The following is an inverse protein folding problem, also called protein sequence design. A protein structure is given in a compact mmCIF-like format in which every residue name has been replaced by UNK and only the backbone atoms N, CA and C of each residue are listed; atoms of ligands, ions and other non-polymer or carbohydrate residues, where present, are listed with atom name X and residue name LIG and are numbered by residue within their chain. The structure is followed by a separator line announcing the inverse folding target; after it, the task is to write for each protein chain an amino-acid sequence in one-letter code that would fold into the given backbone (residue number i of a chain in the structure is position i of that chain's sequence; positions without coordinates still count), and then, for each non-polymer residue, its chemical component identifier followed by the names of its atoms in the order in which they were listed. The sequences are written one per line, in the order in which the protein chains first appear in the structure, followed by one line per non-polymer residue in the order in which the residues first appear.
data_IF_006653878953
#
_entry.id   IF_006653878953
#
_cell.length_a   1.000
_cell.length_b   1.000
_cell.length_c   1.000
_cell.angle_alpha   90.00
_cell.angle_beta   90.00
_cell.angle_gamma   90.00
#
_symmetry.space_group_name_H-M   'P 1'
#
loop_
_entity.id
_entity.type
_entity.pdbx_description
1 polymer ?
#
# COMPACT_ATOMS: atom_id res chain seq x y z
N UNK A 1 11.04 1.63 3.07
CA UNK A 1 10.47 2.75 4.19
C UNK A 1 11.88 4.35 3.31
N UNK A 2 12.52 3.71 2.89
CA UNK A 2 14.00 4.84 2.64
C UNK A 2 13.20 6.27 2.19
N UNK A 3 12.31 6.13 0.75
CA UNK A 3 11.50 7.06 -0.08
C UNK A 3 11.16 7.98 1.10
N UNK A 4 10.25 7.54 1.37
CA UNK A 4 8.99 8.41 2.89
C UNK A 4 10.26 9.10 3.81
N UNK A 5 11.35 8.61 4.51
CA UNK A 5 11.75 8.68 4.95
C UNK A 5 12.58 10.49 4.75
N UNK A 6 13.15 10.15 3.58
CA UNK A 6 13.84 10.84 2.52
C UNK A 6 13.00 12.31 2.34
N UNK A 7 11.57 12.19 1.94
CA UNK A 7 11.06 12.90 1.97
C UNK A 7 10.08 13.94 2.73
N UNK A 8 10.22 12.96 3.65
CA UNK A 8 10.12 14.13 5.34
C UNK A 8 11.37 14.61 5.80
N UNK A 9 12.60 14.20 5.30
CA UNK A 9 13.35 15.46 5.61
C UNK A 9 13.62 16.64 4.74
N UNK A 10 13.21 16.59 3.56
CA UNK A 10 12.90 17.46 2.87
C UNK A 10 12.07 18.13 2.40
N UNK A 11 11.17 17.85 2.45
CA UNK A 11 9.56 18.32 2.47
C UNK A 11 8.64 18.51 3.99
N UNK A 12 9.18 19.71 5.17
CA UNK A 12 8.45 19.33 6.11
C UNK A 12 7.29 19.71 6.32
N UNK A 13 6.54 20.33 5.31
CA UNK A 13 5.08 20.87 5.18
C UNK A 13 4.23 19.94 4.69
N UNK A 14 5.12 18.71 4.42
CA UNK A 14 4.65 17.28 4.15
C UNK A 14 4.59 16.02 4.85
N UNK A 15 4.87 16.72 6.12
CA UNK A 15 5.55 15.62 7.29
C UNK A 15 4.40 14.76 8.29
N UNK A 16 2.75 15.39 7.64
CA UNK A 16 1.63 14.57 8.14
C UNK A 16 1.29 13.52 7.01
N UNK A 17 1.02 14.32 5.78
CA UNK A 17 0.52 13.11 5.21
C UNK A 17 1.93 12.22 4.69
N UNK A 18 3.33 12.32 4.42
CA UNK A 18 4.29 11.34 4.84
C UNK A 18 4.02 10.58 5.92
N UNK A 19 4.11 11.08 6.97
CA UNK A 19 3.63 9.78 8.18
C UNK A 19 2.46 9.00 8.17
N UNK A 20 1.39 9.61 7.79
CA UNK A 20 0.45 8.37 7.23
C UNK A 20 0.80 7.58 6.16
N UNK A 21 1.75 7.98 5.26
CA UNK A 21 1.96 7.05 4.25
C UNK A 21 2.96 6.03 4.90
N UNK A 22 3.80 6.62 5.47
CA UNK A 22 4.85 5.49 6.13
C UNK A 22 4.54 4.54 6.85
N UNK A 23 3.45 5.21 7.83
CA UNK A 23 2.46 3.90 8.77
C UNK A 23 1.56 2.87 7.26
N UNK A 24 1.25 3.54 6.69
CA UNK A 24 0.25 2.42 5.56
C UNK A 24 1.36 1.44 5.04
N UNK A 25 2.25 1.92 4.35
CA UNK A 25 3.17 0.93 3.67
C UNK A 25 4.22 -0.08 4.71
N UNK A 26 4.34 0.93 6.13
CA UNK A 26 4.82 -0.02 6.69
C UNK A 26 3.87 -1.26 6.94
N UNK A 27 2.19 -1.32 7.26
CA UNK A 27 1.02 -2.27 7.45
C UNK A 27 1.36 -3.55 6.07
N UNK A 28 1.46 -2.73 4.63
CA UNK A 28 1.52 -3.33 3.54
C UNK A 28 3.09 -4.42 3.83
N UNK A 29 3.89 -3.71 3.92
CA UNK A 29 5.07 -4.25 3.61
C UNK A 29 4.89 -5.44 5.19
N UNK A 30 4.69 -5.41 6.23
CA UNK A 30 4.63 -6.30 7.58
C UNK A 30 3.62 -6.71 7.50
N UNK A 31 2.52 -6.63 6.97
CA UNK A 31 1.33 -7.40 7.78
C UNK A 31 0.79 -8.03 6.32
N UNK A 32 0.05 -7.09 5.09
CA UNK A 32 -0.47 -7.79 4.16
C UNK A 32 0.19 -8.64 3.31
N UNK A 33 1.26 -8.33 2.97
CA UNK A 33 1.99 -9.17 1.82
C UNK A 33 2.44 -10.31 2.65
N UNK A 34 3.36 -10.58 3.48
CA UNK A 34 3.38 -11.95 4.63
C UNK A 34 2.10 -12.55 4.28
N UNK A 35 0.80 -11.89 5.01
CA UNK A 35 -0.02 -12.67 5.12
C UNK A 35 -1.19 -13.71 4.05
N UNK A 36 -0.62 -12.54 2.51
CA UNK A 36 -0.80 -12.97 1.39
C UNK A 36 -0.29 -14.31 0.97
N UNK A 37 1.28 -13.86 0.76
CA UNK A 37 1.88 -14.89 0.82
C UNK A 37 2.21 -16.28 1.55
N UNK A 38 1.38 -16.41 2.84
CA UNK A 38 1.32 -17.13 3.85
C UNK A 38 0.35 -18.21 3.71
N UNK A 39 -0.80 -17.11 3.34
CA UNK A 39 -2.18 -17.56 3.12
C UNK A 39 -2.19 -18.39 1.53
N UNK A 40 -1.35 -18.26 0.61
CA UNK A 40 -1.09 -18.99 -0.58
C UNK A 40 -0.44 -20.14 -0.64
N UNK A 41 0.67 -19.61 0.64
CA UNK A 41 1.56 -21.11 1.10
C UNK A 41 0.98 -22.45 1.30
N UNK A 42 -0.27 -21.60 2.44
CA UNK A 42 -1.08 -22.84 3.31
C UNK A 42 -2.40 -23.41 2.38
N UNK A 43 -2.84 -22.74 1.05
CA UNK A 43 -3.89 -22.97 0.74
C UNK A 43 -5.04 -22.40 0.97
N UNK A 44 -4.87 -21.50 1.76
CA UNK A 44 -6.25 -20.81 2.09
C UNK A 44 -6.58 -19.13 1.33
N UNK A 45 -6.82 -19.38 0.13
CA UNK A 45 -6.22 -18.46 -0.51
C UNK A 45 -7.68 -16.82 -0.45
N UNK A 46 -8.58 -17.25 0.48
CA UNK A 46 -9.33 -16.09 1.02
C UNK A 46 -8.20 -14.46 1.84
N UNK A 47 -7.60 -15.47 2.70
CA UNK A 47 -6.66 -14.33 3.67
C UNK A 47 -6.07 -13.72 2.45
N UNK A 48 -5.48 -14.08 1.43
CA UNK A 48 -4.55 -13.49 0.58
C UNK A 48 -5.57 -12.47 -0.31
N UNK A 49 -6.50 -12.64 -0.68
CA UNK A 49 -7.29 -11.94 -1.50
C UNK A 49 -7.94 -10.72 -0.64
N UNK A 50 -8.17 -10.98 0.43
CA UNK A 50 -8.36 -9.71 1.22
C UNK A 50 -7.25 -9.03 1.33
N UNK A 51 -5.84 -9.60 1.98
CA UNK A 51 -4.53 -8.74 1.81
C UNK A 51 -4.58 -7.51 1.15
N UNK A 52 -4.74 -8.53 0.09
CA UNK A 52 -4.35 -7.71 -1.24
C UNK A 52 -5.69 -6.63 -1.77
N UNK A 53 -6.68 -6.89 -1.02
CA UNK A 53 -7.62 -5.89 -0.83
C UNK A 53 -7.52 -4.42 0.07
N UNK A 54 -6.31 -4.78 0.82
CA UNK A 54 -6.35 -4.12 2.13
C UNK A 54 -5.30 -3.09 1.22
N UNK A 55 -3.84 -3.73 0.56
CA UNK A 55 -2.74 -3.15 0.05
C UNK A 55 -3.27 -2.27 -0.86
N UNK A 56 -4.20 -2.58 -1.28
CA UNK A 56 -4.78 -1.28 -2.51
C UNK A 56 -5.21 0.03 -1.98
N UNK A 57 -6.21 -0.64 -0.65
CA UNK A 57 -6.79 0.58 0.00
C UNK A 57 -5.86 1.39 0.69
N UNK A 58 -4.35 1.17 1.22
CA UNK A 58 -3.79 1.20 1.84
C UNK A 58 -2.64 1.94 1.23
N UNK A 59 -2.17 1.69 -0.36
CA UNK A 59 -1.96 3.09 -1.13
C UNK A 59 -2.44 4.01 -1.62
N UNK A 60 -3.65 3.75 -1.84
CA UNK A 60 -5.02 5.05 -1.90
C UNK A 60 -5.29 5.69 -0.88
N UNK A 61 -5.20 5.47 0.57
CA UNK A 61 -5.53 6.26 1.07
C UNK A 61 -4.27 7.21 1.61
N UNK A 62 -3.07 6.22 1.44
CA UNK A 62 -1.67 7.14 1.27
C UNK A 62 -1.60 8.41 0.10
N UNK A 63 -1.96 8.31 -0.89
CA UNK A 63 -2.34 9.30 -2.20
C UNK A 63 -3.44 10.28 -1.89
N UNK A 64 -4.80 9.77 -0.69
CA UNK A 64 -6.00 10.50 -0.67
C UNK A 64 -5.67 11.61 0.48
N UNK A 65 -4.28 11.30 1.50
CA UNK A 65 -3.68 12.07 2.40
C UNK A 65 -3.04 13.32 1.67
N UNK A 66 -3.00 13.53 0.06
CA UNK A 66 -2.35 14.35 -0.17
C UNK A 66 -3.05 15.23 -0.72
N UNK A 67 -4.37 15.20 -0.85
CA UNK A 67 -5.36 15.73 -1.57
C UNK A 67 -5.59 17.50 -1.47
N UNK A 68 -5.17 17.75 0.04
CA UNK A 68 -5.10 19.41 -0.03
C UNK A 68 -3.55 20.07 -0.57
N UNK A 69 -2.64 19.28 -1.10
CA UNK A 69 -1.83 19.75 -1.61
C UNK A 69 -1.78 19.65 -2.94
N UNK A 70 -0.90 20.26 -3.49
CA UNK A 70 -0.48 20.66 -4.93
C UNK A 70 -0.20 19.32 -5.76
N UNK A 71 0.31 18.58 -5.12
CA UNK A 71 1.03 17.19 -5.41
C UNK A 71 1.40 16.26 -5.08
N UNK A 72 1.22 14.75 -5.04
CA UNK A 72 1.75 13.87 -4.29
C UNK A 72 3.17 13.87 -4.87
N UNK A 73 4.57 13.70 -3.61
CA UNK A 73 5.59 12.90 -4.18
C UNK A 73 5.27 11.80 -4.76
N UNK A 74 4.34 10.51 -4.21
CA UNK A 74 4.32 9.36 -4.34
C UNK A 74 3.02 9.22 -4.80
N UNK A 75 2.60 9.60 -6.24
CA UNK A 75 1.95 9.58 -6.83
C UNK A 75 2.06 8.33 -7.55
N UNK A 76 2.91 8.21 -8.34
CA UNK A 76 3.13 6.99 -9.17
C UNK A 76 3.97 5.77 -8.75
N UNK A 77 3.98 5.84 -7.63
CA UNK A 77 4.55 4.66 -6.49
C UNK A 77 2.77 4.06 -6.01
N UNK A 78 2.13 5.04 -5.15
CA UNK A 78 0.72 4.42 -4.76
C UNK A 78 -0.54 4.17 -6.29
N UNK A 79 -0.10 4.68 -6.91
CA UNK A 79 -0.53 3.96 -8.48
C UNK A 79 -0.26 2.37 -9.01
N UNK A 80 1.32 2.33 -8.54
CA UNK A 80 1.36 1.29 -9.30
C UNK A 80 1.35 0.02 -7.81
N UNK A 81 1.29 0.09 -6.76
CA UNK A 81 0.79 -0.69 -5.74
C UNK A 81 -0.29 -0.76 -5.79
N UNK A 82 -1.56 0.42 -5.57
CA UNK A 82 -2.77 -0.07 -5.95
C UNK A 82 -3.54 -1.23 -6.88
N UNK A 83 -2.93 -1.09 -8.18
CA UNK A 83 -3.10 -1.21 -9.49
C UNK A 83 -2.54 -2.90 -9.45
N UNK A 84 -0.99 -2.54 -8.95
CA UNK A 84 -0.47 -4.48 -8.86
C UNK A 84 -1.40 -5.38 -8.18
N UNK A 85 -1.76 -4.55 -6.68
CA UNK A 85 -2.45 -5.35 -5.51
C UNK A 85 -3.89 -5.62 -6.31
N UNK A 86 -5.07 -4.96 -7.06
CA UNK A 86 -6.25 -4.92 -7.37
C UNK A 86 -5.76 -6.16 -8.60
N UNK A 87 -4.80 -6.09 -9.29
CA UNK A 87 -4.22 -7.33 -10.13
C UNK A 87 -3.92 -8.95 -9.43
N UNK A 88 -2.80 -8.88 -8.51
CA UNK A 88 -2.67 -9.55 -7.81
C UNK A 88 -4.24 -9.89 -6.83
N UNK A 89 -4.81 -9.64 -6.23
CA UNK A 89 -6.50 -9.99 -5.78
C UNK A 89 -7.22 -10.44 -6.77
N UNK A 90 -7.31 -10.08 -8.19
CA UNK A 90 -8.46 -10.75 -9.10
C UNK A 90 -7.73 -12.11 -9.73
N UNK A 91 -6.19 -11.83 -9.58
CA UNK A 91 -5.64 -13.62 -9.65
C UNK A 91 -6.10 -14.47 -8.50
N UNK A 92 -5.73 -14.16 -7.33
CA UNK A 92 -6.03 -14.73 -6.18
C UNK A 92 -7.57 -15.11 -6.02
N UNK A 93 -8.39 -14.37 -6.54
CA UNK A 93 -9.78 -14.80 -6.92
C UNK A 93 -10.36 -16.30 -7.37
N UNK A 94 -9.46 -16.49 -8.24
CA UNK A 94 -9.42 -17.82 -9.12
C UNK A 94 -9.56 -19.26 -8.16
N UNK A 95 -8.36 -18.45 -7.17
CA UNK A 95 -8.41 -19.95 -6.61
C UNK A 95 -9.70 -19.86 -5.21
N UNK A 96 -10.42 -19.27 -4.98
CA UNK A 96 -11.95 -19.68 -4.01
C UNK A 96 -12.73 -20.28 -4.67
#
# INVERSE_FOLDING_TARGET
MEIINNLNKTNPELIKPLSICGLLYYTVLNADIPEAVDALTKGVPKFAEDAMADSALEAKVCEESFLVYKCSPLVDINAAVCDLSLVAKSIIKNLL
#
